data_IF_064359807939
#
_entry.id   IF_064359807939
#
_cell.length_a   1.000
_cell.length_b   1.000
_cell.length_c   1.000
_cell.angle_alpha   90.00
_cell.angle_beta   90.00
_cell.angle_gamma   90.00
#
_symmetry.space_group_name_H-M   'P 1'
#
loop_
_entity.id
_entity.type
_entity.pdbx_description
1 polymer ?
#
# COMPACT_ATOMS: atom_id res chain seq x y z
N UNK A 1 -17.76 -12.61 8.80
CA UNK A 1 -18.00 -12.32 10.48
C UNK A 1 -16.61 -11.90 11.18
N UNK A 2 -15.31 -12.52 10.53
CA UNK A 2 -14.66 -12.71 11.56
C UNK A 2 -13.74 -12.17 11.44
N UNK A 3 -13.10 -10.98 10.75
CA UNK A 3 -12.01 -9.99 10.92
C UNK A 3 -12.83 -8.74 11.79
N UNK A 4 -14.30 -8.99 11.82
CA UNK A 4 -14.79 -7.63 13.58
C UNK A 4 -14.37 -6.51 12.20
N UNK A 5 -14.70 -6.56 10.79
CA UNK A 5 -14.89 -5.12 10.41
C UNK A 5 -15.89 -4.86 9.56
N UNK A 6 -16.49 -3.61 9.31
CA UNK A 6 -18.07 -3.56 8.49
C UNK A 6 -17.34 -4.72 7.14
N UNK A 7 -18.67 -4.94 6.74
CA UNK A 7 -18.07 -5.91 5.03
C UNK A 7 -17.93 -4.54 4.21
N UNK A 8 -18.68 -3.57 4.60
CA UNK A 8 -18.34 -2.73 3.44
C UNK A 8 -16.91 -2.04 3.60
N UNK A 9 -16.11 -2.20 4.21
CA UNK A 9 -14.96 -1.49 4.46
C UNK A 9 -14.04 -3.17 3.76
N UNK A 10 -14.40 -4.41 3.90
CA UNK A 10 -13.52 -5.49 2.74
C UNK A 10 -13.60 -5.04 1.23
N UNK A 11 -15.03 -4.85 1.13
CA UNK A 11 -15.89 -4.48 -0.68
C UNK A 11 -15.20 -3.40 -1.11
N UNK A 12 -14.77 -2.55 -0.67
CA UNK A 12 -13.86 -1.07 -0.81
C UNK A 12 -12.72 -1.47 -1.10
N UNK A 13 -11.63 -2.33 0.16
CA UNK A 13 -10.55 -2.91 -0.37
C UNK A 13 -10.28 -3.64 -1.60
N UNK A 14 -11.06 -4.88 -1.60
CA UNK A 14 -11.36 -5.77 -3.07
C UNK A 14 -11.63 -4.86 -4.10
N UNK A 15 -12.44 -3.44 -4.27
CA UNK A 15 -12.68 -2.82 -5.49
C UNK A 15 -11.57 -1.75 -5.73
N UNK A 16 -10.22 -1.90 -4.83
CA UNK A 16 -9.31 -0.86 -4.95
C UNK A 16 -9.63 0.91 -4.17
N UNK A 17 -10.86 0.72 -3.97
CA UNK A 17 -11.67 2.13 -3.41
C UNK A 17 -10.99 2.82 -1.90
N UNK A 18 -10.24 1.48 -1.75
CA UNK A 18 -9.68 2.09 -0.39
C UNK A 18 -8.49 1.01 -0.03
N UNK A 19 -7.05 1.97 0.86
CA UNK A 19 -6.09 0.90 1.28
C UNK A 19 -6.28 0.12 2.22
N UNK A 20 -5.18 -0.68 2.44
CA UNK A 20 -5.15 -1.51 3.42
C UNK A 20 -4.22 -1.07 4.66
N UNK A 21 -5.00 -0.50 5.83
CA UNK A 21 -4.31 0.32 6.96
C UNK A 21 -3.42 -0.73 7.21
N UNK A 22 -3.12 -0.48 8.79
CA UNK A 22 -2.13 -0.96 9.81
C UNK A 22 -3.13 -1.95 10.92
N UNK A 23 -4.13 -1.29 10.75
CA UNK A 23 -5.09 -2.15 11.77
C UNK A 23 -5.76 -3.18 11.06
N UNK A 24 -6.23 -2.98 9.83
CA UNK A 24 -6.42 -4.04 8.28
C UNK A 24 -5.85 -5.37 8.05
N UNK A 25 -4.76 -4.91 8.47
CA UNK A 25 -3.41 -5.68 8.32
C UNK A 25 -2.98 -6.59 9.41
N UNK A 26 -3.13 -6.11 10.51
CA UNK A 26 -2.95 -7.17 11.41
C UNK A 26 -4.30 -8.01 12.19
N UNK A 27 -5.72 -7.68 11.24
CA UNK A 27 -6.74 -8.25 11.07
C UNK A 27 -6.69 -9.40 10.47
N UNK A 28 -5.92 -8.88 8.89
CA UNK A 28 -5.94 -9.85 7.98
C UNK A 28 -4.56 -10.92 8.17
N UNK A 29 -3.49 -10.74 8.84
CA UNK A 29 -2.43 -11.46 9.20
C UNK A 29 -3.34 -12.75 10.35
N UNK A 30 -3.93 -12.45 11.23
CA UNK A 30 -4.63 -12.96 12.01
C UNK A 30 -5.54 -13.89 11.98
N UNK A 31 -6.10 -13.39 11.02
CA UNK A 31 -7.25 -14.13 10.28
C UNK A 31 -6.72 -15.47 9.29
N UNK A 32 -5.93 -15.38 8.60
CA UNK A 32 -5.05 -15.44 7.57
C UNK A 32 -3.98 -16.43 7.48
N UNK A 33 -3.29 -16.87 8.93
CA UNK A 33 -1.92 -16.87 9.19
C UNK A 33 -0.95 -16.40 8.52
N UNK A 34 -0.99 -14.82 8.12
CA UNK A 34 0.02 -14.64 7.86
C UNK A 34 0.84 -13.29 8.39
N UNK A 35 1.69 -12.46 7.48
CA UNK A 35 2.09 -11.78 8.56
C UNK A 35 1.68 -10.04 7.70
N UNK A 36 1.31 -9.22 9.00
CA UNK A 36 0.76 -7.59 8.30
C UNK A 36 1.71 -6.57 7.90
N UNK A 37 3.16 -6.96 8.07
CA UNK A 37 4.38 -6.55 6.95
C UNK A 37 3.99 -7.08 5.37
N UNK A 38 3.59 -8.35 5.12
CA UNK A 38 3.34 -8.95 3.42
C UNK A 38 1.79 -8.41 3.28
N UNK A 39 0.61 -7.63 3.91
CA UNK A 39 0.21 -6.91 3.20
C UNK A 39 -0.20 -5.66 3.40
N UNK A 40 1.10 -4.84 4.31
CA UNK A 40 1.51 -3.40 4.03
C UNK A 40 2.13 -3.34 3.02
N UNK A 41 2.83 -4.07 2.50
CA UNK A 41 4.02 -4.44 1.24
C UNK A 41 2.78 -4.59 0.27
N UNK A 42 1.84 -4.95 0.53
CA UNK A 42 1.19 -5.46 -1.10
C UNK A 42 0.79 -3.39 -1.10
N UNK A 43 0.11 -3.02 -0.15
CA UNK A 43 0.01 -1.31 -0.06
C UNK A 43 1.24 -0.39 -0.69
N UNK A 44 1.74 -1.05 -0.07
CA UNK A 44 3.48 -0.05 -0.61
C UNK A 44 3.60 0.09 -1.70
N UNK A 45 3.68 -1.28 -2.18
CA UNK A 45 3.99 -1.43 -3.54
C UNK A 45 2.94 -0.94 -4.09
N UNK A 46 1.56 -0.90 -4.77
CA UNK A 46 0.77 -0.42 -5.31
C UNK A 46 0.71 0.87 -5.08
N UNK A 47 1.01 1.49 -3.98
CA UNK A 47 1.03 3.54 -3.92
C UNK A 47 1.86 3.90 -4.87
N UNK A 48 3.20 2.57 -4.62
CA UNK A 48 4.48 3.76 -5.12
C UNK A 48 4.45 3.45 -6.91
N UNK A 49 3.55 2.40 -7.24
CA UNK A 49 3.85 1.94 -8.38
C UNK A 49 2.66 2.99 -9.04
N UNK A 50 1.64 3.41 -8.67
CA UNK A 50 0.42 4.31 -9.03
C UNK A 50 1.55 5.81 -9.37
N UNK A 51 1.82 6.01 -8.21
CA UNK A 51 2.87 7.41 -8.04
C UNK A 51 3.39 7.03 -8.88
N UNK A 52 4.38 6.56 -9.50
CA UNK A 52 5.42 6.46 -10.49
C UNK A 52 4.69 6.75 -11.79
N UNK A 53 3.82 5.79 -11.80
CA UNK A 53 2.61 6.04 -13.17
C UNK A 53 2.50 7.49 -13.99
N UNK A 54 2.01 7.83 -12.35
CA UNK A 54 1.41 9.41 -12.01
C UNK A 54 2.83 10.70 -11.96
N UNK A 55 3.26 10.81 -11.80
CA UNK A 55 4.43 11.56 -11.27
C UNK A 55 5.87 11.49 -11.45
N UNK A 56 6.21 10.21 -11.74
CA UNK A 56 7.50 9.49 -11.94
C UNK A 56 8.15 10.82 -12.90
N UNK A 57 8.33 10.57 -13.96
CA UNK A 57 8.97 11.75 -14.78
C UNK A 57 8.72 12.79 -14.78
N UNK A 58 7.97 13.50 -13.78
CA UNK A 58 8.26 15.00 -13.45
C UNK A 58 9.01 14.86 -12.28
N UNK A 59 9.02 14.04 -11.53
CA UNK A 59 9.78 13.93 -10.31
C UNK A 59 11.63 14.03 -10.93
N UNK A 60 11.17 12.81 -11.77
CA UNK A 60 12.64 13.03 -12.33
C UNK A 60 13.32 14.16 -12.96
N UNK A 61 12.71 15.14 -13.92
CA UNK A 61 12.86 16.39 -14.52
C UNK A 61 13.37 17.24 -13.19
N UNK A 62 12.83 17.11 -12.05
CA UNK A 62 12.65 18.42 -11.04
C UNK A 62 13.68 18.17 -9.79
N UNK A 63 13.84 16.89 -9.55
CA UNK A 63 14.94 16.43 -8.50
C UNK A 63 15.78 15.81 -9.10
N UNK A 64 17.13 16.18 -8.70
CA UNK A 64 18.09 15.25 -9.32
C UNK A 64 18.39 14.49 -8.41
N UNK A 65 19.41 13.65 -9.39
CA UNK A 65 20.37 12.76 -8.39
C UNK A 65 21.70 13.15 -7.28
N UNK A 66 21.27 12.68 -6.09
CA UNK A 66 23.06 13.46 -5.85
C UNK A 66 23.95 12.62 -6.35
N UNK A 67 24.95 13.38 -6.99
CA UNK A 67 26.16 12.72 -7.49
C UNK A 67 27.31 12.62 -6.15
N UNK A 68 27.47 12.02 -5.32
CA UNK A 68 28.41 11.68 -4.65
C UNK A 68 30.16 12.34 -5.13
N UNK A 69 30.03 13.49 -4.27
CA UNK A 69 31.60 14.62 -4.47
C UNK A 69 32.75 13.93 -4.63
N UNK A 70 33.52 13.54 -5.44
CA UNK A 70 34.78 12.78 -5.66
C UNK A 70 35.97 13.08 -4.43
#
# INVERSE_FOLDING_TARGET
RDLRVPPRRVNEIVLGKRGITADTALRLSRYFGTTERFWLNLQVRYELETEKDRTGSRIAREVPVLSKAS
#
